data_IF_509624458592
#
_entry.id   IF_509624458592
#
_cell.length_a   1.000
_cell.length_b   1.000
_cell.length_c   1.000
_cell.angle_alpha   90.00
_cell.angle_beta   90.00
_cell.angle_gamma   90.00
#
_symmetry.space_group_name_H-M   'P 1'
#
loop_
_entity.id
_entity.type
_entity.pdbx_description
1 polymer ?
#
# COMPACT_ATOMS: atom_id res chain seq x y z
N UNK A 1 6.93 13.10 -3.89
CA UNK A 1 6.38 12.80 -3.27
C UNK A 1 6.12 14.72 -3.04
N UNK A 2 6.66 15.46 -3.68
CA UNK A 2 6.71 16.74 -3.56
C UNK A 2 5.09 17.40 -4.23
N UNK A 3 5.44 16.63 -5.82
CA UNK A 3 3.80 16.93 -6.47
C UNK A 3 2.68 16.73 -5.63
N UNK A 4 2.84 15.34 -5.31
CA UNK A 4 1.97 14.55 -4.66
C UNK A 4 1.03 15.85 -4.02
N UNK A 5 2.03 15.89 -2.60
CA UNK A 5 1.52 16.93 -1.45
C UNK A 5 0.78 17.86 -1.66
N UNK A 6 1.49 18.62 -2.94
CA UNK A 6 1.16 19.67 -3.54
C UNK A 6 -0.32 19.54 -4.14
N UNK A 7 -0.57 18.50 -5.01
CA UNK A 7 -1.97 18.48 -5.20
C UNK A 7 -2.78 18.52 -4.62
N UNK A 8 -2.53 17.73 -3.12
CA UNK A 8 -3.83 17.61 -2.17
C UNK A 8 -3.74 18.40 -1.10
N UNK A 9 -2.87 20.17 -1.25
CA UNK A 9 -2.95 20.95 -0.56
C UNK A 9 -1.92 20.66 1.28
N UNK A 10 -1.45 19.84 1.04
CA UNK A 10 -0.78 19.26 2.08
C UNK A 10 0.81 19.93 2.32
N UNK A 11 0.69 20.63 3.72
CA UNK A 11 2.09 21.57 3.74
C UNK A 11 3.32 20.28 4.10
N UNK A 12 3.46 19.54 3.09
CA UNK A 12 5.11 18.91 3.26
C UNK A 12 5.76 18.67 1.89
N UNK A 13 6.84 19.05 2.07
CA UNK A 13 7.99 18.80 0.81
C UNK A 13 8.03 17.33 0.85
N UNK A 14 8.70 17.04 -0.68
CA UNK A 14 8.68 15.28 -0.45
C UNK A 14 10.14 15.03 -0.32
N UNK A 15 10.44 13.54 0.27
CA UNK A 15 11.38 12.87 0.57
C UNK A 15 10.85 11.21 0.31
N UNK A 16 11.96 10.94 0.54
CA UNK A 16 11.92 8.78 0.06
C UNK A 16 13.45 8.21 0.68
N UNK A 17 13.31 7.61 1.75
CA UNK A 17 13.97 6.86 2.18
C UNK A 17 13.92 5.12 1.43
N UNK A 18 15.04 4.75 1.59
CA UNK A 18 15.40 3.14 1.13
C UNK A 18 16.59 2.67 1.50
N UNK A 19 16.04 0.99 2.00
CA UNK A 19 17.18 0.43 2.38
C UNK A 19 17.44 -1.04 1.46
N UNK A 20 18.28 -1.17 1.00
CA UNK A 20 18.81 -1.93 0.16
C UNK A 20 18.98 -3.50 0.88
N UNK A 21 17.69 -3.98 1.23
CA UNK A 21 17.56 -5.24 1.70
C UNK A 21 16.55 -6.09 1.48
N UNK A 22 16.49 -7.67 1.45
CA UNK A 22 15.45 -8.20 1.29
C UNK A 22 14.98 -8.51 2.50
N UNK A 23 13.53 -8.22 2.98
CA UNK A 23 12.99 -8.62 4.59
C UNK A 23 13.21 -10.35 4.85
N UNK A 24 13.15 -10.69 3.15
CA UNK A 24 12.36 -12.47 3.23
C UNK A 24 14.01 -13.31 4.36
N UNK A 25 15.20 -12.44 4.22
CA UNK A 25 16.46 -13.73 4.42
C UNK A 25 16.92 -13.17 5.91
N UNK A 26 16.11 -12.20 6.35
CA UNK A 26 16.26 -12.25 8.26
C UNK A 26 15.29 -12.32 8.87
N UNK A 27 15.11 -12.96 9.85
CA UNK A 27 14.47 -12.77 11.36
C UNK A 27 13.72 -11.72 11.84
N UNK A 28 12.53 -11.49 12.58
CA UNK A 28 11.82 -10.40 12.77
C UNK A 28 12.69 -9.47 13.77
N UNK A 29 13.37 -10.54 14.86
CA UNK A 29 14.33 -9.56 15.80
C UNK A 29 15.26 -9.16 15.15
N UNK A 30 15.80 -9.33 13.94
CA UNK A 30 16.92 -9.20 12.92
C UNK A 30 17.21 -7.95 12.41
N UNK A 31 15.26 -7.84 11.72
CA UNK A 31 14.99 -6.83 11.19
C UNK A 31 14.63 -5.45 11.94
N UNK A 32 14.46 -5.87 13.38
CA UNK A 32 14.34 -4.58 14.37
C UNK A 32 15.96 -4.16 14.42
N UNK A 33 16.81 -4.48 14.61
CA UNK A 33 18.48 -4.40 15.04
C UNK A 33 18.41 -3.62 13.52
N UNK A 34 18.37 -4.29 12.45
CA UNK A 34 18.61 -3.30 11.18
C UNK A 34 17.78 -1.91 11.04
N UNK A 35 16.45 -1.82 11.28
CA UNK A 35 15.83 -0.86 11.59
C UNK A 35 16.37 0.18 12.42
N UNK A 36 16.43 -0.46 13.91
CA UNK A 36 17.04 0.73 14.72
C UNK A 36 18.30 1.44 14.15
N UNK A 37 19.01 0.43 13.46
CA UNK A 37 19.99 0.99 13.47
C UNK A 37 20.25 2.16 12.29
N UNK A 38 19.39 1.72 11.41
CA UNK A 38 19.03 2.46 10.01
C UNK A 38 18.67 3.66 10.52
N UNK A 39 17.49 4.12 11.69
CA UNK A 39 16.99 4.59 12.55
C UNK A 39 18.25 5.96 13.18
N UNK A 40 18.87 5.01 13.87
CA UNK A 40 19.86 5.87 14.28
C UNK A 40 20.99 6.44 13.10
N UNK A 41 21.12 5.90 11.96
CA UNK A 41 21.98 6.53 11.28
C UNK A 41 21.36 8.02 10.61
N UNK A 42 20.02 7.90 10.23
CA UNK A 42 19.12 8.32 10.15
C UNK A 42 19.07 10.16 10.99
N UNK A 43 18.92 9.45 11.91
CA UNK A 43 18.70 10.92 13.31
C UNK A 43 20.37 11.35 13.35
N UNK A 44 21.46 10.93 13.28
CA UNK A 44 22.69 11.46 13.65
C UNK A 44 22.79 12.44 12.73
N UNK A 45 22.55 12.32 11.45
CA UNK A 45 22.35 13.39 9.86
C UNK A 45 21.03 14.00 9.38
N UNK A 46 20.51 13.94 11.06
CA UNK A 46 18.64 15.17 10.80
C UNK A 46 17.95 14.66 9.51
N UNK A 47 17.99 13.44 8.80
CA UNK A 47 17.39 12.83 8.20
C UNK A 47 15.92 12.21 8.70
N UNK A 48 15.87 12.24 9.76
CA UNK A 48 14.62 12.47 10.49
C UNK A 48 14.21 12.54 11.83
N UNK A 49 12.86 13.70 11.95
CA UNK A 49 12.99 14.56 12.88
C UNK A 49 11.88 15.17 12.59
N UNK A 50 10.57 15.50 13.64
CA UNK A 50 9.17 15.35 13.53
C UNK A 50 8.57 16.41 12.74
N UNK A 51 10.07 18.18 13.04
CA UNK A 51 9.38 18.88 11.96
C UNK A 51 10.37 18.86 10.64
N UNK A 52 11.23 18.16 10.15
CA UNK A 52 12.04 18.32 8.93
C UNK A 52 11.80 17.16 8.05
N UNK A 53 12.11 15.66 8.63
CA UNK A 53 11.67 14.97 7.60
C UNK A 53 10.56 13.77 8.40
N UNK A 54 9.45 13.83 8.37
CA UNK A 54 8.91 12.47 9.13
C UNK A 54 8.41 11.18 8.23
N UNK A 55 9.45 9.98 7.85
CA UNK A 55 8.89 8.92 8.02
C UNK A 55 7.26 7.90 7.60
N UNK A 56 7.39 7.73 6.11
CA UNK A 56 6.14 6.87 6.44
C UNK A 56 6.31 5.22 5.70
N UNK A 57 5.57 4.41 6.13
CA UNK A 57 5.55 2.96 5.70
C UNK A 57 5.30 2.89 4.15
N UNK A 58 6.23 2.23 3.11
CA UNK A 58 6.27 1.56 1.95
C UNK A 58 6.56 0.27 1.82
N UNK A 59 7.40 -0.16 0.28
CA UNK A 59 7.19 -1.71 0.29
C UNK A 59 8.35 -2.28 0.75
N UNK A 60 7.93 -3.17 1.43
CA UNK A 60 8.73 -3.94 2.21
C UNK A 60 8.72 -3.32 4.12
N UNK A 61 7.98 -2.36 4.16
CA UNK A 61 7.42 -1.92 5.49
C UNK A 61 6.10 -2.21 5.84
N UNK A 62 6.14 -2.02 7.31
CA UNK A 62 4.58 -1.96 7.77
C UNK A 62 4.54 -1.29 9.21
N UNK A 63 3.72 -1.56 9.63
CA UNK A 63 3.51 -0.43 11.59
C UNK A 63 4.43 -1.06 12.68
N UNK A 64 4.75 -2.13 12.36
CA UNK A 64 5.93 -2.80 13.01
C UNK A 64 7.40 -2.09 12.83
N UNK A 65 7.38 -1.67 11.64
CA UNK A 65 9.20 -0.85 11.35
C UNK A 65 8.78 0.38 12.01
N UNK A 66 7.69 1.42 11.62
CA UNK A 66 6.99 2.20 12.17
C UNK A 66 7.65 2.53 13.36
N UNK A 67 6.84 1.70 14.14
CA UNK A 67 6.99 1.72 15.64
C UNK A 67 8.30 1.12 16.11
N UNK A 68 9.57 0.62 15.46
CA UNK A 68 10.78 0.56 15.88
C UNK A 68 11.35 1.76 16.10
N UNK A 69 11.38 2.60 14.58
CA UNK A 69 12.01 3.84 13.99
C UNK A 69 11.10 5.07 15.53
N UNK A 70 10.00 5.18 15.70
CA UNK A 70 9.26 5.93 16.56
C UNK A 70 10.19 5.77 18.04
N UNK A 71 10.11 4.58 17.97
CA UNK A 71 10.51 4.18 19.33
C UNK A 71 12.18 4.30 19.46
N UNK A 72 13.14 4.16 18.67
CA UNK A 72 14.46 4.75 18.52
C UNK A 72 14.61 5.98 18.75
N UNK A 73 14.09 6.61 17.67
CA UNK A 73 14.10 7.93 17.74
C UNK A 73 14.02 8.81 19.12
N UNK A 74 12.74 8.31 19.32
CA UNK A 74 12.22 8.64 21.28
C UNK A 74 13.43 8.29 22.46
N UNK A 75 14.67 7.03 22.24
CA UNK A 75 15.14 6.76 22.95
C UNK A 75 16.51 7.93 22.52
N UNK A 76 16.80 8.14 21.57
CA UNK A 76 17.87 9.10 20.86
C UNK A 76 17.43 10.94 21.40
N UNK A 77 16.57 11.76 21.19
CA UNK A 77 16.21 12.35 21.93
C UNK A 77 14.82 12.38 23.10
N UNK A 78 15.52 11.78 24.34
CA UNK A 78 14.33 11.97 24.78
C UNK A 78 14.06 13.30 25.95
N UNK A 79 14.43 14.46 25.48
CA UNK A 79 13.85 16.23 25.92
C UNK A 79 12.56 16.73 24.53
N UNK A 80 12.66 15.52 23.19
CA UNK A 80 12.07 16.07 22.55
C UNK A 80 10.51 16.09 22.59
N UNK A 81 9.63 16.82 22.81
CA UNK A 81 8.60 16.74 22.80
C UNK A 81 7.49 15.86 21.98
N UNK A 82 7.81 16.05 20.79
CA UNK A 82 6.83 15.91 19.66
C UNK A 82 7.82 14.28 19.04
N UNK A 83 8.63 13.78 19.68
CA UNK A 83 9.23 12.70 19.17
C UNK A 83 8.59 11.76 18.62
N UNK A 84 7.47 11.25 18.71
CA UNK A 84 6.66 10.38 17.86
C UNK A 84 5.83 10.45 17.02
N UNK A 85 6.43 12.21 16.40
CA UNK A 85 5.51 12.50 15.70
C UNK A 85 7.23 12.27 14.35
N UNK A 86 8.12 11.86 14.58
CA UNK A 86 9.25 11.41 13.77
C UNK A 86 9.13 10.52 12.60
N UNK A 87 7.94 9.91 12.96
CA UNK A 87 7.32 8.54 11.70
C UNK A 87 5.52 8.43 12.01
N UNK A 88 5.26 8.48 10.53
CA UNK A 88 3.89 8.37 10.53
C UNK A 88 3.82 6.52 10.27
N UNK A 89 2.43 5.96 10.43
CA UNK A 89 2.28 4.69 9.92
C UNK A 89 2.55 3.55 10.89
N UNK A 90 2.48 4.54 12.09
CA UNK A 90 2.95 3.25 13.45
C UNK A 90 1.79 2.83 13.63
N UNK A 91 1.29 1.43 14.75
CA UNK A 91 0.22 1.01 15.27
C UNK A 91 -0.95 2.12 15.69
N UNK A 92 -1.88 1.87 16.23
CA UNK A 92 -2.89 2.73 17.10
C UNK A 92 -2.64 3.12 18.52
N UNK A 93 -2.25 2.40 18.77
CA UNK A 93 -1.60 1.93 20.52
C UNK A 93 0.06 2.78 20.27
N UNK A 94 0.56 3.27 19.63
CA UNK A 94 1.42 4.05 19.83
C UNK A 94 1.54 5.49 18.66
N UNK A 95 0.28 5.86 18.68
CA UNK A 95 -0.12 7.40 17.96
C UNK A 95 -0.22 7.09 16.99
N UNK A 96 -0.48 5.90 16.17
CA UNK A 96 -0.71 5.80 14.75
C UNK A 96 -2.36 6.51 14.56
N UNK A 97 -3.05 6.60 13.48
CA UNK A 97 -3.75 7.14 13.07
C UNK A 97 -5.17 5.70 12.69
N UNK A 98 -5.94 5.99 13.09
CA UNK A 98 -7.33 5.00 12.56
C UNK A 98 -7.20 5.21 10.82
N UNK A 99 -7.18 4.27 10.23
CA UNK A 99 -7.58 3.81 8.71
C UNK A 99 -6.82 4.16 8.35
N UNK A 100 -5.11 4.42 8.61
CA UNK A 100 -3.99 4.53 7.92
C UNK A 100 -3.77 3.86 7.11
N UNK A 101 -3.85 2.14 7.39
CA UNK A 101 -3.31 1.14 6.79
C UNK A 101 -4.49 1.08 5.05
N UNK A 102 -5.59 1.54 5.48
CA UNK A 102 -6.34 1.33 3.88
C UNK A 102 -6.41 2.61 3.80
N UNK A 103 -5.95 3.81 4.24
CA UNK A 103 -6.34 5.43 3.40
C UNK A 103 -5.90 5.21 2.30
N UNK A 104 -4.50 4.91 1.79
CA UNK A 104 -4.17 4.88 0.00
C UNK A 104 -5.16 3.98 -1.03
N UNK A 105 -5.50 2.53 -0.51
CA UNK A 105 -6.70 2.30 -1.46
C UNK A 105 -8.09 2.94 -1.39
N UNK A 106 -8.22 3.76 -0.59
CA UNK A 106 -9.69 4.23 -0.05
C UNK A 106 -9.48 5.81 -0.82
N UNK A 107 -8.25 6.01 -0.93
CA UNK A 107 -7.88 7.44 -2.04
C UNK A 107 -8.28 6.77 -3.44
N UNK A 108 -7.48 5.68 -3.69
CA UNK A 108 -7.43 5.07 -4.98
C UNK A 108 -9.31 4.80 -5.42
N UNK A 109 -10.26 4.51 -4.68
CA UNK A 109 -11.71 4.16 -4.52
C UNK A 109 -12.54 5.45 -4.66
N UNK A 110 -11.84 6.68 -4.32
CA UNK A 110 -12.22 7.89 -4.17
C UNK A 110 -12.44 8.47 -5.38
N UNK A 111 -10.82 8.56 -6.14
CA UNK A 111 -10.19 9.23 -7.50
C UNK A 111 -10.67 8.22 -8.42
N UNK A 112 -11.57 7.06 -8.66
CA UNK A 112 -11.93 6.59 -9.32
C UNK A 112 -13.62 6.89 -9.39
N UNK A 113 -14.46 7.31 -8.43
CA UNK A 113 -15.52 7.65 -8.29
C UNK A 113 -15.46 8.51 -8.55
N UNK A 114 -14.80 9.94 -8.50
CA UNK A 114 -14.27 11.22 -8.16
C UNK A 114 -14.28 11.03 -10.14
N UNK A 115 -13.50 10.53 -10.80
CA UNK A 115 -13.53 10.61 -12.22
C UNK A 115 -14.21 10.21 -13.30
N UNK A 116 -15.52 9.20 -12.38
CA UNK A 116 -16.56 8.13 -13.21
C UNK A 116 -17.87 9.75 -13.12
N UNK A 117 -17.34 10.44 -11.59
CA UNK A 117 -18.47 11.62 -11.91
C UNK A 117 -18.03 12.92 -13.02
N UNK A 118 -17.25 12.85 -13.19
CA UNK A 118 -16.61 14.26 -13.90
C UNK A 118 -16.96 13.69 -15.20
N UNK A 119 -17.82 14.48 -15.55
CA UNK A 119 -19.13 14.10 -17.04
C UNK A 119 -17.83 14.53 -18.52
N UNK A 120 -17.26 15.28 -18.18
CA UNK A 120 -15.68 15.61 -19.31
C UNK A 120 -14.94 14.25 -19.94
N UNK A 121 -14.51 14.02 -18.43
CA UNK A 121 -13.45 12.97 -18.38
C UNK A 121 -13.88 11.43 -18.69
N UNK A 122 -15.70 11.16 -17.76
CA UNK A 122 -16.11 9.95 -18.17
C UNK A 122 -16.52 9.99 -19.81
N UNK A 123 -16.76 10.89 -20.45
CA UNK A 123 -17.14 10.64 -21.38
C UNK A 123 -16.17 10.44 -22.62
N UNK A 124 -14.90 11.38 -22.57
CA UNK A 124 -13.61 10.76 -23.35
C UNK A 124 -13.18 9.01 -22.81
N UNK A 125 -13.34 8.77 -21.83
CA UNK A 125 -13.15 7.55 -21.25
C UNK A 125 -13.95 6.43 -22.23
N UNK A 126 -15.37 6.60 -22.37
CA UNK A 126 -16.19 5.85 -22.61
C UNK A 126 -17.08 4.72 -21.61
N UNK A 127 -16.65 4.87 -20.21
CA UNK A 127 -16.70 4.41 -19.55
C UNK A 127 -18.46 4.86 -19.06
N UNK A 128 -19.15 4.10 -18.39
CA UNK A 128 -20.42 4.28 -17.70
C UNK A 128 -20.36 4.91 -16.20
N UNK A 129 -20.90 5.34 -15.71
CA UNK A 129 -20.96 6.36 -14.19
C UNK A 129 -20.99 5.46 -12.99
N UNK A 130 -21.71 4.43 -13.41
CA UNK A 130 -22.03 3.53 -12.53
C UNK A 130 -21.00 2.47 -12.07
N UNK A 131 -20.35 2.46 -10.91
CA UNK A 131 -19.37 1.31 -10.67
C UNK A 131 -19.74 0.03 -10.49
N UNK A 132 -21.17 -0.38 -10.01
CA UNK A 132 -21.70 -1.33 -10.38
C UNK A 132 -21.59 -2.03 -11.34
N UNK A 133 -21.14 -3.53 -11.71
CA UNK A 133 -21.07 -4.45 -12.50
C UNK A 133 -19.85 -3.96 -13.64
N UNK A 134 -19.03 -2.81 -13.27
CA UNK A 134 -17.90 -2.48 -14.28
C UNK A 134 -16.83 -3.65 -13.96
N UNK A 135 -15.90 -4.10 -14.61
CA UNK A 135 -15.01 -5.00 -14.82
C UNK A 135 -13.23 -4.40 -14.22
N UNK A 136 -12.53 -4.67 -12.99
CA UNK A 136 -11.87 -4.12 -12.56
C UNK A 136 -10.56 -5.37 -12.84
N UNK A 137 -9.18 -4.94 -13.17
CA UNK A 137 -8.15 -6.24 -12.73
C UNK A 137 -7.08 -5.18 -11.96
N UNK A 138 -6.69 -6.17 -10.72
CA UNK A 138 -5.83 -5.20 -9.87
C UNK A 138 -4.72 -6.19 -10.07
N UNK A 139 -3.69 -5.62 -10.55
CA UNK A 139 -2.47 -5.65 -10.03
C UNK A 139 -1.65 -5.17 -8.93
N UNK A 140 -1.32 -6.67 -8.10
CA UNK A 140 -0.49 -6.35 -6.69
C UNK A 140 -1.38 -6.43 -5.88
N UNK A 141 -1.48 -7.42 -4.89
CA UNK A 141 -2.01 -7.73 -3.69
C UNK A 141 -1.80 -7.34 -2.01
N UNK A 142 -1.02 -6.17 -2.36
CA UNK A 142 -0.52 -5.83 -1.13
C UNK A 142 -1.62 -4.83 -0.10
N UNK A 143 -1.18 -4.18 0.76
CA UNK A 143 -2.55 -2.86 1.13
C UNK A 143 -3.06 -1.66 0.51
N UNK A 144 -2.36 -1.69 -0.88
CA UNK A 144 -3.18 -0.30 -1.43
C UNK A 144 -4.24 -1.55 -2.21
N UNK A 145 -3.47 -2.41 -2.92
CA UNK A 145 -4.50 -2.98 -3.39
C UNK A 145 -5.83 -4.04 -3.33
N UNK A 146 -5.26 -4.71 -2.21
CA UNK A 146 -6.28 -5.23 -1.44
C UNK A 146 -7.67 -3.86 -1.42
N UNK A 147 -7.08 -2.91 -0.41
CA UNK A 147 -7.84 -1.66 0.08
C UNK A 147 -8.94 -1.27 -0.95
N UNK A 148 -8.36 -1.34 -1.75
CA UNK A 148 -8.88 -0.80 -3.17
C UNK A 148 -10.30 -1.89 -4.05
N UNK A 149 -9.40 -3.25 -3.68
CA UNK A 149 -10.19 -4.14 -4.48
C UNK A 149 -11.60 -4.15 -3.53
N UNK A 150 -11.65 -3.97 -2.10
CA UNK A 150 -12.33 -4.35 -1.22
C UNK A 150 -13.31 -3.71 -1.51
N UNK A 151 -13.43 -1.99 -1.17
CA UNK A 151 -14.18 -1.32 -1.20
C UNK A 151 -14.72 -1.14 -2.80
N UNK A 152 -13.81 -1.04 -4.25
CA UNK A 152 -14.89 -1.06 -5.11
C UNK A 152 -15.78 -2.64 -5.34
N UNK A 153 -15.35 -3.72 -4.70
CA UNK A 153 -16.24 -5.12 -4.90
C UNK A 153 -17.31 -4.53 -3.83
N UNK A 154 -17.34 -4.29 -2.70
CA UNK A 154 -18.34 -3.80 -1.91
C UNK A 154 -19.63 -2.77 -2.51
N UNK A 155 -18.73 -1.91 -3.34
CA UNK A 155 -19.91 -0.84 -4.22
C UNK A 155 -20.12 -1.94 -5.69
N UNK A 156 -20.18 -2.82 -5.65
CA UNK A 156 -20.51 -3.83 -6.59
C UNK A 156 -19.99 -4.15 -7.56
N UNK A 157 -18.91 -3.37 -8.13
CA UNK A 157 -17.98 -3.46 -9.53
C UNK A 157 -17.13 -5.14 -9.05
N UNK A 158 -17.20 -5.75 -10.12
CA UNK A 158 -16.42 -6.91 -10.77
C UNK A 158 -15.31 -7.08 -10.56
N UNK A 159 -14.35 -8.13 -9.88
CA UNK A 159 -12.73 -7.63 -9.36
C UNK A 159 -13.08 -9.29 -10.56
N UNK A 160 -12.17 -9.15 -12.05
CA UNK A 160 -12.18 -10.22 -12.75
C UNK A 160 -10.76 -10.99 -12.86
N UNK A 161 -9.81 -9.75 -12.31
CA UNK A 161 -8.10 -10.51 -12.09
C UNK A 161 -7.71 -9.87 -11.24
N UNK A 162 -6.71 -10.77 -10.23
CA UNK A 162 -5.73 -10.06 -9.49
C UNK A 162 -4.60 -10.82 -10.00
N UNK A 163 -3.68 -10.04 -10.15
CA UNK A 163 -2.38 -10.44 -10.52
C UNK A 163 -1.01 -10.31 -9.45
N UNK A 164 -0.18 -11.00 -8.94
CA UNK A 164 0.81 -11.21 -8.10
C UNK A 164 2.18 -11.54 -8.73
N UNK A 165 3.00 -11.39 -8.38
CA UNK A 165 4.34 -12.07 -8.46
C UNK A 165 4.45 -13.52 -9.04
N UNK A 166 3.87 -14.02 -8.16
CA UNK A 166 3.76 -15.47 -8.72
C UNK A 166 2.61 -16.34 -10.03
N UNK A 167 1.56 -15.43 -10.26
CA UNK A 167 0.74 -15.41 -11.02
C UNK A 167 -0.64 -14.69 -10.91
N UNK A 168 -2.02 -15.16 -11.57
CA UNK A 168 -3.09 -14.85 -11.27
C UNK A 168 -3.96 -15.01 -11.08
N UNK A 169 -4.92 -14.52 -10.73
CA UNK A 169 -6.46 -15.41 -9.82
C UNK A 169 -7.17 -14.62 -10.96
N UNK A 170 -7.84 -15.25 -12.39
CA UNK A 170 -8.81 -14.82 -13.06
C UNK A 170 -9.95 -15.62 -12.90
N UNK A 171 -11.34 -14.46 -13.29
CA UNK A 171 -12.98 -15.31 -13.02
C UNK A 171 -13.44 -14.01 -13.71
N UNK A 172 -14.23 -14.46 -15.11
CA UNK A 172 -14.59 -12.88 -15.73
C UNK A 172 -16.17 -13.06 -15.22
N UNK A 173 -16.56 -13.80 -13.80
CA UNK A 173 -17.89 -13.62 -13.16
C UNK A 173 -17.67 -12.93 -12.03
N UNK A 174 -16.12 -12.92 -11.76
CA UNK A 174 -16.39 -12.12 -10.83
C UNK A 174 -15.35 -12.95 -9.60
N UNK A 175 -14.44 -12.24 -8.44
CA UNK A 175 -13.58 -12.53 -7.63
C UNK A 175 -14.00 -11.94 -6.09
N UNK A 176 -13.99 -13.38 -4.92
CA UNK A 176 -14.61 -12.84 -3.92
C UNK A 176 -13.19 -12.61 -3.25
N UNK A 177 -13.05 -11.11 -2.93
CA UNK A 177 -11.93 -11.05 -2.72
C UNK A 177 -11.32 -10.96 -1.08
N UNK A 178 -12.46 -11.08 -0.11
CA UNK A 178 -12.64 -11.63 1.53
C UNK A 178 -11.98 -13.33 0.79
N UNK A 179 -12.62 -13.78 0.66
CA UNK A 179 -11.66 -15.07 0.39
C UNK A 179 -10.56 -15.61 -0.22
N UNK A 180 -10.24 -14.47 -1.22
CA UNK A 180 -8.89 -14.10 -1.96
C UNK A 180 -8.11 -13.94 -0.57
N UNK A 181 -8.18 -12.88 -0.11
CA UNK A 181 -7.63 -12.14 1.02
C UNK A 181 -7.10 -13.11 1.91
N UNK A 182 -8.11 -14.19 2.12
CA UNK A 182 -7.83 -14.78 3.35
C UNK A 182 -6.55 -15.86 3.24
N UNK A 183 -7.16 -16.66 1.90
CA UNK A 183 -5.85 -18.03 1.22
C UNK A 183 -4.77 -16.41 1.38
N UNK A 184 -4.78 -15.78 1.00
CA UNK A 184 -3.37 -15.23 0.37
C UNK A 184 -2.53 -14.78 2.07
N UNK A 185 -3.18 -14.46 2.75
CA UNK A 185 -2.68 -13.73 4.01
C UNK A 185 -1.93 -15.00 4.79
N UNK A 186 -2.80 -16.28 4.40
CA UNK A 186 -2.14 -17.66 5.11
C UNK A 186 -1.12 -18.47 4.03
N UNK A 187 -1.10 -18.37 2.93
CA UNK A 187 -0.48 -18.72 1.82
C UNK A 187 0.96 -18.12 1.15
N UNK A 188 0.69 -16.50 1.52
CA UNK A 188 1.70 -15.46 0.89
C UNK A 188 1.70 -15.83 -1.05
N UNK A 189 1.08 -16.74 -1.13
CA UNK A 189 0.77 -16.83 -2.80
C UNK A 189 -0.62 -17.09 -2.99
N UNK A 190 -1.20 -17.13 -4.39
CA UNK A 190 -2.34 -17.21 -4.69
C UNK A 190 -2.39 -19.00 -5.01
N UNK A 191 -1.08 -19.57 -5.36
CA UNK A 191 -0.96 -20.88 -5.61
C UNK A 191 -2.07 -21.81 -5.11
N UNK A 192 -2.88 -22.19 -5.77
CA UNK A 192 -3.66 -23.34 -4.74
C UNK A 192 -5.18 -22.77 -4.53
N UNK A 193 -5.43 -21.53 -4.33
CA UNK A 193 -6.90 -20.85 -5.06
C UNK A 193 -7.24 -21.17 -6.15
N UNK A 194 -8.57 -21.36 -6.48
CA UNK A 194 -10.04 -21.92 -6.94
C UNK A 194 -9.55 -20.62 -8.65
N UNK A 195 -9.25 -21.00 -9.44
CA UNK A 195 -8.99 -20.08 -11.01
C UNK A 195 -7.54 -19.32 -10.85
N UNK A 196 -6.74 -20.06 -10.09
CA UNK A 196 -5.24 -19.54 -10.08
C UNK A 196 -4.67 -20.17 -12.03
N UNK A 197 -3.73 -19.39 -12.29
CA UNK A 197 -3.34 -19.54 -13.33
C UNK A 197 -1.87 -19.08 -12.72
N UNK A 198 -0.63 -19.92 -13.09
CA UNK A 198 0.23 -19.67 -12.86
C UNK A 198 0.81 -19.06 -13.99
N UNK A 199 2.07 -18.31 -13.80
CA UNK A 199 2.54 -17.26 -14.54
C UNK A 199 3.45 -17.85 -16.06
N UNK A 200 2.86 -18.18 -16.74
CA UNK A 200 3.17 -18.78 -18.41
C UNK A 200 3.31 -17.77 -19.31
N UNK A 201 2.57 -16.44 -19.18
CA UNK A 201 3.67 -15.35 -19.79
C UNK A 201 2.48 -14.03 -19.51
N UNK A 202 3.89 -12.95 -19.46
CA UNK A 202 3.22 -12.13 -18.92
C UNK A 202 1.56 -11.10 -19.31
N UNK A 203 0.70 -10.72 -18.29
CA UNK A 203 -0.58 -9.62 -19.27
C UNK A 203 -0.51 -8.65 -19.94
N UNK A 204 1.11 -8.34 -19.57
CA UNK A 204 1.62 -7.02 -20.89
C UNK A 204 2.43 -7.70 -21.53
N UNK A 205 2.73 -9.06 -21.80
CA UNK A 205 3.41 -9.40 -23.17
C UNK A 205 2.89 -8.83 -24.25
N UNK A 206 3.24 -8.55 -25.42
CA UNK A 206 2.69 -8.06 -26.80
C UNK A 206 1.67 -8.97 -27.29
N UNK A 207 1.38 -10.20 -27.14
CA UNK A 207 0.85 -11.23 -27.55
C UNK A 207 -0.56 -11.95 -26.89
N UNK A 208 -0.83 -11.22 -25.37
CA UNK A 208 -1.81 -11.54 -24.89
C UNK A 208 -3.25 -11.69 -25.54
N UNK A 209 -3.67 -11.89 -26.52
CA UNK A 209 -5.19 -12.30 -27.55
C UNK A 209 -5.91 -12.41 -26.02
N UNK A 210 -7.10 -11.54 -26.13
CA UNK A 210 -8.24 -11.36 -25.46
C UNK A 210 -9.12 -12.11 -26.28
#
# INVERSE_FOLDING_TARGET
MTYKCSLMDLPFGGSKGALIVDPHHWKHDELERITRRFTNELAKRDLIHPSQNVPGPDMGTDENVMAWMADEYRRLYPTEIDAMASVTGKPIALGGVDGRTEATGRGVFYSILEFLNNDKDRKKSKLRREIEGQRIIIQGFGNVGFHAAELLYESGAKIIAVIERDGSVVNEKGIDVQKLKKHFTRKRTFEGFEVFQQREDIFLAKNATF
#
